data_IF_313429250050
#
_entry.id   IF_313429250050
#
_cell.length_a   1.000
_cell.length_b   1.000
_cell.length_c   1.000
_cell.angle_alpha   90.00
_cell.angle_beta   90.00
_cell.angle_gamma   90.00
#
_symmetry.space_group_name_H-M   'P 1'
#
loop_
_entity.id
_entity.type
_entity.pdbx_description
1 polymer ?
#
# COMPACT_ATOMS: atom_id res chain seq x y z
N UNK A 1 2.10 1.45 -27.53
CA UNK A 1 0.85 1.96 -26.25
C UNK A 1 1.48 1.69 -25.39
N UNK A 2 1.83 2.97 -24.40
CA UNK A 2 2.19 2.32 -22.79
C UNK A 2 0.75 2.42 -22.06
N UNK A 3 0.88 0.92 -21.31
CA UNK A 3 0.07 0.44 -20.92
C UNK A 3 -0.29 1.69 -19.21
N UNK A 4 -1.48 2.07 -18.86
CA UNK A 4 -1.68 2.88 -18.19
C UNK A 4 -1.16 2.54 -16.54
N UNK A 5 -0.61 3.32 -15.61
CA UNK A 5 0.09 2.99 -14.34
C UNK A 5 -0.91 2.01 -13.44
N UNK A 6 -0.78 1.03 -13.17
CA UNK A 6 -1.99 0.62 -12.14
C UNK A 6 -2.08 1.41 -11.19
N UNK A 7 -3.08 1.85 -10.44
CA UNK A 7 -4.01 2.31 -9.19
C UNK A 7 -3.29 1.53 -7.93
N UNK A 8 -2.79 2.77 -6.84
CA UNK A 8 -2.72 1.74 -5.58
C UNK A 8 -3.71 0.56 -5.19
N UNK A 9 -5.78 0.74 -5.76
CA UNK A 9 -6.38 -0.19 -5.64
C UNK A 9 -6.26 -1.19 -6.57
N UNK A 10 -5.75 -0.86 -7.47
CA UNK A 10 -5.63 -2.12 -8.57
C UNK A 10 -4.82 -3.35 -8.21
N UNK A 11 -3.40 -2.43 -7.57
CA UNK A 11 -2.37 -3.34 -7.11
C UNK A 11 -2.90 -4.02 -5.86
N UNK A 12 -3.96 -3.56 -5.08
CA UNK A 12 -4.51 -4.14 -3.81
C UNK A 12 -5.05 -5.48 -4.29
N UNK A 13 -5.97 -5.14 -5.14
CA UNK A 13 -7.54 -5.99 -5.29
C UNK A 13 -6.24 -7.09 -6.22
N UNK A 14 -5.22 -6.92 -7.03
CA UNK A 14 -3.72 -7.94 -7.56
C UNK A 14 -3.65 -8.93 -6.24
N UNK A 15 -3.44 -8.07 -5.79
CA UNK A 15 -2.55 -8.74 -4.04
C UNK A 15 -3.56 -9.94 -3.49
N UNK A 16 -4.97 -9.22 -3.12
CA UNK A 16 -6.07 -10.11 -2.90
C UNK A 16 -6.34 -10.81 -3.66
N UNK A 17 -6.64 -11.01 -5.32
CA UNK A 17 -6.83 -12.15 -6.19
C UNK A 17 -5.51 -13.03 -5.86
N UNK A 18 -4.48 -12.86 -5.61
CA UNK A 18 -3.61 -13.88 -5.57
C UNK A 18 -3.63 -14.81 -4.23
N UNK A 19 -3.65 -13.93 -3.62
CA UNK A 19 -3.57 -14.49 -1.95
C UNK A 19 -5.22 -15.77 -1.87
N UNK A 20 -6.39 -14.89 -2.96
CA UNK A 20 -7.56 -15.64 -2.92
C UNK A 20 -6.87 -17.48 -3.45
N UNK A 21 -6.40 -17.06 -4.45
CA UNK A 21 -6.02 -17.89 -5.48
C UNK A 21 -5.18 -19.00 -4.66
N UNK A 22 -4.61 -18.62 -3.77
CA UNK A 22 -3.52 -19.84 -3.10
C UNK A 22 -4.51 -20.46 -2.40
N UNK A 23 -5.49 -19.71 -1.10
CA UNK A 23 -6.54 -20.47 -0.47
C UNK A 23 -7.71 -20.84 -0.69
N UNK A 24 -8.11 -20.32 -1.78
CA UNK A 24 -9.43 -21.42 -2.25
C UNK A 24 -9.30 -22.72 -2.27
N UNK A 25 -8.99 -23.54 -2.48
CA UNK A 25 -8.47 -24.97 -2.79
C UNK A 25 -8.24 -25.39 -1.25
N UNK A 26 -7.48 -24.59 -0.28
CA UNK A 26 -7.25 -25.10 1.25
C UNK A 26 -8.48 -24.48 2.15
N UNK A 27 -9.52 -24.23 1.76
CA UNK A 27 -10.64 -23.65 2.32
C UNK A 27 -11.85 -24.22 2.37
N UNK A 28 -11.74 -25.77 1.61
CA UNK A 28 -13.00 -26.00 0.95
C UNK A 28 -13.09 -26.73 2.45
N UNK A 29 -14.49 -27.03 2.91
CA UNK A 29 -15.51 -27.02 4.26
C UNK A 29 -15.95 -28.51 4.36
N UNK A 30 -15.20 -29.72 3.06
CA UNK A 30 -14.98 -30.49 3.58
C UNK A 30 -14.14 -31.64 3.60
N UNK A 31 -12.67 -30.55 3.73
CA UNK A 31 -11.58 -31.19 4.23
C UNK A 31 -11.52 -31.00 5.67
N UNK A 32 -11.15 -32.32 6.49
CA UNK A 32 -10.79 -32.43 7.30
C UNK A 32 -9.53 -32.12 7.84
N UNK A 33 -9.12 -31.69 8.89
CA UNK A 33 -8.21 -30.76 9.54
C UNK A 33 -6.99 -31.53 9.40
N UNK A 34 -6.67 -32.83 8.99
CA UNK A 34 -5.64 -33.32 8.73
C UNK A 34 -5.39 -32.97 7.14
N UNK A 35 -6.33 -33.62 6.76
CA UNK A 35 -6.68 -33.31 5.18
C UNK A 35 -5.80 -31.68 4.51
N UNK A 36 -6.48 -30.61 5.04
CA UNK A 36 -5.95 -29.26 5.14
C UNK A 36 -4.88 -29.08 5.74
N UNK A 37 -4.24 -29.70 6.96
CA UNK A 37 -2.72 -29.24 6.82
C UNK A 37 -1.84 -29.97 6.19
N UNK A 38 -2.46 -31.14 5.65
CA UNK A 38 -1.19 -31.52 4.16
C UNK A 38 -1.34 -31.01 2.95
N UNK A 39 -2.41 -30.10 2.64
CA UNK A 39 -2.37 -29.56 1.16
C UNK A 39 -1.74 -28.17 1.64
N UNK A 40 -1.82 -27.77 2.31
CA UNK A 40 -1.13 -26.12 3.38
C UNK A 40 0.52 -26.80 3.22
N UNK A 41 0.89 -27.53 3.72
CA UNK A 41 2.48 -27.86 3.56
C UNK A 41 2.72 -28.52 2.14
N UNK A 42 1.92 -29.16 1.36
CA UNK A 42 2.28 -29.02 -0.33
C UNK A 42 2.37 -27.75 -0.60
N UNK A 43 1.17 -26.79 -0.41
CA UNK A 43 1.51 -24.96 -1.12
C UNK A 43 2.62 -24.35 -0.33
N UNK A 44 2.80 -24.51 0.25
CA UNK A 44 3.99 -23.98 1.32
C UNK A 44 5.29 -24.03 0.54
N UNK A 45 5.56 -25.79 -0.11
CA UNK A 45 6.74 -26.22 -0.14
C UNK A 45 7.28 -25.78 -1.55
N UNK A 46 5.96 -24.64 -2.22
CA UNK A 46 6.28 -24.69 -3.57
C UNK A 46 6.28 -23.13 -4.05
N UNK A 47 6.90 -22.50 -5.09
CA UNK A 47 7.32 -21.08 -5.27
C UNK A 47 6.31 -20.49 -6.30
N UNK A 48 5.33 -20.35 -6.42
CA UNK A 48 4.51 -18.76 -6.75
C UNK A 48 4.96 -18.08 -7.35
N UNK A 49 4.37 -17.65 -8.42
CA UNK A 49 4.06 -17.11 -9.25
C UNK A 49 3.36 -15.24 -8.63
N UNK A 50 3.95 -14.64 -8.03
CA UNK A 50 3.48 -13.38 -7.32
C UNK A 50 2.51 -12.44 -8.42
N UNK A 51 1.72 -11.36 -7.92
CA UNK A 51 0.40 -11.05 -8.29
C UNK A 51 1.23 -9.93 -9.52
N UNK A 52 2.56 -9.48 -9.41
CA UNK A 52 3.68 -8.58 -9.95
C UNK A 52 4.20 -9.33 -11.09
N UNK A 53 4.37 -11.18 -11.08
CA UNK A 53 5.39 -11.73 -12.10
C UNK A 53 6.17 -12.45 -11.31
N UNK A 54 6.79 -11.80 -10.16
CA UNK A 54 8.08 -12.43 -9.57
C UNK A 54 7.97 -13.60 -8.81
N UNK A 55 8.70 -14.36 -8.28
CA UNK A 55 8.57 -15.71 -7.53
C UNK A 55 8.24 -15.14 -6.22
N UNK A 56 7.29 -15.69 -5.37
CA UNK A 56 7.45 -15.62 -4.06
C UNK A 56 7.36 -17.26 -3.56
N UNK A 57 7.66 -16.96 -2.24
CA UNK A 57 7.40 -18.31 -1.40
C UNK A 57 6.58 -17.74 -0.39
N UNK A 58 5.48 -18.26 0.00
CA UNK A 58 4.46 -18.18 0.97
C UNK A 58 4.78 -19.47 2.22
N UNK A 59 5.19 -18.88 3.13
CA UNK A 59 4.84 -19.95 4.60
C UNK A 59 3.41 -20.27 4.68
N UNK A 60 3.35 -21.16 5.21
CA UNK A 60 1.99 -22.22 6.01
C UNK A 60 1.65 -21.55 7.05
N UNK A 61 2.32 -20.39 7.58
CA UNK A 61 1.53 -19.53 8.99
C UNK A 61 0.92 -18.37 8.06
N UNK A 62 0.93 -17.78 6.79
CA UNK A 62 0.44 -17.10 5.93
C UNK A 62 -0.87 -17.66 5.33
N UNK A 63 -0.49 -18.63 4.93
CA UNK A 63 -1.65 -19.43 4.27
C UNK A 63 -2.82 -19.42 5.20
N UNK A 64 -2.56 -19.74 6.74
CA UNK A 64 -3.39 -20.31 7.86
C UNK A 64 -4.30 -19.02 7.96
N UNK A 65 -3.18 -17.61 8.27
CA UNK A 65 -4.02 -16.46 8.10
C UNK A 65 -4.47 -16.06 7.43
N UNK A 66 -4.62 -16.06 6.42
CA UNK A 66 -5.30 -15.57 5.16
C UNK A 66 -6.53 -16.40 5.08
N UNK A 67 -6.63 -18.04 4.90
CA UNK A 67 -7.47 -18.81 5.40
C UNK A 67 -8.60 -18.37 6.67
N UNK A 68 -8.11 -17.85 7.61
CA UNK A 68 -8.77 -17.35 8.70
C UNK A 68 -9.27 -16.16 8.49
N UNK A 69 -8.80 -14.69 7.79
CA UNK A 69 -8.87 -13.09 7.11
C UNK A 69 -10.47 -13.73 6.59
N UNK A 70 -10.02 -14.90 5.38
CA UNK A 70 -11.12 -14.86 4.22
C UNK A 70 -12.48 -15.44 4.94
N UNK A 71 -12.13 -16.47 5.75
CA UNK A 71 -13.46 -17.06 6.08
C UNK A 71 -14.67 -16.25 7.37
N UNK A 72 -13.67 -14.65 8.18
CA UNK A 72 -14.10 -14.34 8.61
C UNK A 72 -14.83 -12.95 7.87
N UNK A 73 -14.02 -12.66 6.84
CA UNK A 73 -14.55 -11.36 6.12
C UNK A 73 -14.29 -11.49 4.91
N UNK A 74 -14.22 -12.51 4.15
CA UNK A 74 -14.89 -12.10 2.75
C UNK A 74 -13.68 -12.16 1.85
N UNK A 75 -13.41 -12.03 1.26
CA UNK A 75 -12.41 -11.31 -0.26
C UNK A 75 -11.35 -9.81 0.41
N UNK A 76 -12.38 -9.38 0.53
CA UNK A 76 -12.14 -8.11 1.33
C UNK A 76 -10.95 -7.80 2.53
N UNK A 77 -10.80 -9.16 3.21
CA UNK A 77 -9.68 -9.58 4.10
C UNK A 77 -8.71 -9.97 4.00
N UNK A 78 -8.65 -10.15 2.70
CA UNK A 78 -7.68 -10.34 1.88
C UNK A 78 -7.06 -9.40 0.88
N UNK A 79 -7.25 -7.86 1.48
CA UNK A 79 -6.58 -7.08 0.96
C UNK A 79 -5.40 -6.60 1.43
N UNK A 80 -4.47 -6.25 1.11
CA UNK A 80 -3.00 -5.87 1.99
C UNK A 80 -3.57 -4.53 2.91
N UNK A 81 -3.31 -4.29 4.21
CA UNK A 81 -3.70 -4.05 5.17
C UNK A 81 -3.47 -2.36 4.82
N UNK A 82 -4.24 -1.01 4.61
CA UNK A 82 -4.03 0.27 4.22
C UNK A 82 -3.15 0.71 5.75
N UNK A 83 -1.47 1.30 5.12
CA UNK A 83 -0.90 2.08 6.04
C UNK A 83 -1.28 2.62 6.50
N UNK A 84 -1.77 2.86 7.66
CA UNK A 84 -2.35 4.10 8.42
C UNK A 84 -0.50 4.70 8.32
N UNK A 85 -0.40 6.25 7.62
CA UNK A 85 0.63 6.82 7.68
C UNK A 85 -0.11 8.27 8.42
N UNK A 86 -0.06 8.78 9.65
CA UNK A 86 -0.27 9.82 9.88
C UNK A 86 0.69 10.78 9.34
N UNK A 87 0.54 11.68 8.82
CA UNK A 87 1.01 12.96 8.17
C UNK A 87 2.27 13.48 9.30
N UNK A 88 3.29 13.36 8.95
CA UNK A 88 4.30 13.98 9.99
C UNK A 88 4.56 15.76 10.12
N UNK A 89 3.60 15.79 8.96
CA UNK A 89 3.51 17.27 8.60
C UNK A 89 2.31 17.79 8.94
N UNK A 90 1.87 18.82 9.59
CA UNK A 90 0.48 19.53 9.80
C UNK A 90 -0.28 20.37 8.74
N UNK A 91 -1.60 20.35 8.78
CA UNK A 91 -1.96 20.29 7.06
C UNK A 91 -1.49 22.15 6.94
N UNK A 92 -2.20 22.69 8.48
CA UNK A 92 -1.56 24.18 8.48
C UNK A 92 -0.07 25.06 7.76
N UNK A 93 0.91 23.85 8.21
CA UNK A 93 2.30 24.03 7.22
C UNK A 93 1.92 24.42 6.03
N UNK A 94 1.54 23.14 5.46
CA UNK A 94 1.31 22.46 3.91
C UNK A 94 0.68 24.13 3.41
N UNK A 95 -0.92 24.14 3.72
CA UNK A 95 -1.47 25.67 3.40
C UNK A 95 -0.34 26.88 3.69
N UNK A 96 0.33 27.06 4.45
CA UNK A 96 1.35 28.35 4.46
C UNK A 96 2.33 27.64 3.50
N UNK A 97 2.57 26.87 2.56
CA UNK A 97 3.60 26.57 1.92
C UNK A 97 3.05 26.83 0.53
N UNK A 98 1.67 26.61 0.38
CA UNK A 98 0.69 26.60 -0.71
C UNK A 98 0.41 28.30 -1.30
N UNK A 99 0.30 28.73 -0.13
CA UNK A 99 0.22 30.43 -0.43
C UNK A 99 1.52 31.36 -0.99
N UNK A 100 2.45 30.92 -0.25
CA UNK A 100 3.81 31.03 -0.40
C UNK A 100 4.21 30.80 -1.60
N UNK A 101 3.92 29.69 -2.31
CA UNK A 101 4.14 29.21 -3.56
C UNK A 101 3.28 30.04 -4.67
N UNK A 102 1.60 29.89 -4.28
CA UNK A 102 1.06 30.92 -5.11
C UNK A 102 1.14 32.43 -4.93
N UNK A 103 1.70 33.01 -4.00
CA UNK A 103 2.36 34.56 -4.58
C UNK A 103 3.36 34.70 -5.29
N UNK A 104 4.50 33.92 -5.05
CA UNK A 104 5.18 33.95 -5.96
C UNK A 104 5.68 32.59 -6.61
N UNK A 105 5.28 32.29 -7.88
CA UNK A 105 5.06 30.77 -8.58
C UNK A 105 6.32 30.55 -8.89
N UNK A 106 7.37 31.11 -9.07
CA UNK A 106 9.24 31.08 -9.29
C UNK A 106 9.54 30.40 -8.17
N UNK A 107 8.85 30.87 -6.92
CA UNK A 107 9.72 29.82 -5.68
C UNK A 107 9.85 28.41 -6.20
N UNK A 108 10.99 27.89 -5.44
CA UNK A 108 11.05 26.89 -5.23
C UNK A 108 10.89 25.90 -3.92
N UNK A 109 10.43 24.76 -3.88
CA UNK A 109 10.61 24.26 -2.90
C UNK A 109 11.06 24.30 -1.62
N UNK A 110 12.43 24.28 -2.16
CA UNK A 110 13.65 24.59 -1.00
C UNK A 110 13.83 26.20 -0.78
N UNK A 111 13.42 26.74 -1.73
CA UNK A 111 13.22 28.28 -0.95
C UNK A 111 12.04 28.34 0.13
N UNK A 112 10.73 27.78 -0.24
CA UNK A 112 9.69 27.86 0.44
C UNK A 112 9.98 27.10 1.83
N UNK A 113 10.70 25.83 2.00
CA UNK A 113 11.06 25.50 3.27
C UNK A 113 11.90 26.48 4.13
N UNK A 114 12.56 26.62 3.52
CA UNK A 114 13.43 28.13 4.81
C UNK A 114 12.76 29.06 5.31
N UNK A 115 11.96 29.64 4.26
CA UNK A 115 10.74 30.74 4.77
C UNK A 115 9.93 30.14 5.97
N UNK A 116 9.23 28.78 5.73
CA UNK A 116 8.67 27.92 6.68
C UNK A 116 9.67 27.55 7.74
N UNK A 117 10.45 27.54 7.82
CA UNK A 117 11.50 27.40 8.78
C UNK A 117 11.80 28.52 9.29
N UNK A 118 12.06 29.81 8.76
CA UNK A 118 12.42 30.96 9.69
C UNK A 118 10.96 31.10 10.65
N UNK A 119 9.92 30.97 10.07
CA UNK A 119 8.89 31.54 10.90
C UNK A 119 7.98 30.55 11.75
N UNK A 120 8.12 29.36 11.53
CA UNK A 120 8.04 27.95 12.38
C UNK A 120 8.98 27.61 13.41
N UNK A 121 10.33 27.92 13.35
CA UNK A 121 11.40 27.00 13.50
C UNK A 121 11.63 25.60 13.13
N UNK A 122 10.39 25.19 12.18
CA UNK A 122 10.85 23.27 11.28
C UNK A 122 9.87 23.81 10.05
N UNK A 123 10.71 23.07 9.35
CA UNK A 123 9.77 22.62 8.38
C UNK A 123 9.76 21.37 7.38
N UNK A 124 9.14 21.24 6.88
CA UNK A 124 8.82 19.69 5.88
C UNK A 124 9.95 19.74 5.07
N UNK A 125 10.49 18.59 4.92
CA UNK A 125 11.32 18.54 3.43
C UNK A 125 10.43 18.98 1.93
N UNK A 126 11.77 19.75 1.11
CA UNK A 126 11.17 20.40 -0.26
C UNK A 126 10.43 19.10 -0.89
N UNK A 127 11.20 17.87 -0.69
CA UNK A 127 10.24 16.96 -1.54
C UNK A 127 8.97 16.64 -1.37
N UNK A 128 8.58 16.97 0.50
CA UNK A 128 7.20 16.76 0.65
C UNK A 128 6.38 18.56 0.15
N UNK A 129 6.91 19.30 0.26
CA UNK A 129 6.23 20.38 -0.25
C UNK A 129 6.13 20.10 -2.03
N UNK A 130 6.84 19.83 -2.66
CA UNK A 130 6.71 19.56 -4.38
C UNK A 130 5.63 18.32 -4.28
N UNK A 131 5.96 17.47 -3.37
CA UNK A 131 4.46 16.66 -3.73
C UNK A 131 3.29 16.59 -3.31
N UNK A 132 3.29 18.13 -2.40
CA UNK A 132 2.07 19.42 -2.23
C UNK A 132 1.71 19.55 -3.49
N UNK A 133 2.46 20.71 -3.74
CA UNK A 133 1.74 21.47 -4.60
C UNK A 133 1.56 20.55 -6.17
N UNK A 134 2.39 19.31 -6.31
CA UNK A 134 1.71 18.78 -7.69
C UNK A 134 0.97 17.86 -7.61
N UNK A 135 0.31 18.10 -6.51
CA UNK A 135 -1.39 17.62 -6.28
C UNK A 135 -2.03 18.71 -6.13
N UNK A 136 -1.92 20.29 -6.30
CA UNK A 136 -2.58 21.14 -5.82
C UNK A 136 -2.92 21.90 -7.49
N UNK A 137 -1.95 21.77 -8.03
CA UNK A 137 -2.14 21.79 -9.97
C UNK A 137 -2.23 20.72 -10.76
N UNK A 138 -3.36 20.36 -11.45
CA UNK A 138 -3.55 19.28 -11.94
C UNK A 138 -3.15 19.77 -13.54
#
# INVERSE_FOLDING_TARGET
MPTPKKTRADRARDIALYRYSLIRPLADPNLSATERGRLVRDMAAQVHIGPFGQPVEVSRASLDRWIRAWRAGGFDALLPAQRQITPRTEAEVLELAARLKAEHPARTAAHIARIVEAEQGWAPSARTLQRHFARLDP
#
